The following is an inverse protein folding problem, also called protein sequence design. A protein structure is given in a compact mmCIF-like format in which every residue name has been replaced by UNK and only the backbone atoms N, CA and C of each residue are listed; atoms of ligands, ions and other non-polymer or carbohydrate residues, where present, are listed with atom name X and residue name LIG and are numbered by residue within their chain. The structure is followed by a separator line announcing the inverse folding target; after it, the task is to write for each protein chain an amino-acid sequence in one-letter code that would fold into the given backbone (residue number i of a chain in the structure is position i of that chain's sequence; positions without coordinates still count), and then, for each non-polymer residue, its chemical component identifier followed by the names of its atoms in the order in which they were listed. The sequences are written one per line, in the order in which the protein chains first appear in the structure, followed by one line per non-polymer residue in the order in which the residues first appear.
data_IF_285442099815
#
_entry.id   IF_285442099815
#
_cell.length_a   1.000
_cell.length_b   1.000
_cell.length_c   1.000
_cell.angle_alpha   90.00
_cell.angle_beta   90.00
_cell.angle_gamma   90.00
#
_symmetry.space_group_name_H-M   'P 1'
#
loop_
_entity.id
_entity.type
_entity.pdbx_description
1 polymer ?
#
# COMPACT_ATOMS: atom_id res chain seq x y z
N UNK A 1 -11.52 2.38 -3.19
CA UNK A 1 -10.39 1.05 -2.77
C UNK A 1 -8.80 1.85 -3.14
N UNK A 2 -8.18 1.85 -2.12
CA UNK A 2 -6.83 1.81 -2.25
C UNK A 2 -6.42 0.58 -2.14
N UNK A 3 -5.02 0.16 -2.84
CA UNK A 3 -4.20 -1.01 -2.49
C UNK A 3 -3.00 -0.93 -3.00
N UNK A 4 -1.67 -1.23 -1.88
CA UNK A 4 -0.40 -0.71 -1.91
C UNK A 4 0.28 -2.38 -2.52
N UNK A 5 0.84 -1.95 -3.70
CA UNK A 5 1.64 -3.59 -4.70
C UNK A 5 2.67 -3.90 -3.60
N UNK A 6 3.15 -2.83 -2.90
CA UNK A 6 4.87 -3.31 -2.06
C UNK A 6 4.31 -4.10 -0.57
N UNK A 7 3.15 -3.74 -0.34
CA UNK A 7 2.40 -4.29 0.96
C UNK A 7 1.41 -5.49 0.77
N UNK A 8 1.96 -6.90 0.12
CA UNK A 8 1.29 -8.39 -0.29
C UNK A 8 0.04 -7.94 0.79
N UNK A 9 -1.55 -7.88 0.63
CA UNK A 9 -2.84 -7.79 1.65
C UNK A 9 -2.97 -6.30 2.39
N UNK A 10 -2.15 -5.02 1.65
CA UNK A 10 -2.80 -3.99 2.42
C UNK A 10 -3.48 -3.10 1.32
N UNK A 11 -5.04 -3.21 1.64
CA UNK A 11 -6.20 -2.76 0.94
C UNK A 11 -6.93 -1.92 1.77
N UNK A 12 -7.49 -0.56 1.15
CA UNK A 12 -7.92 0.23 2.19
C UNK A 12 -9.34 0.73 1.19
N UNK A 13 -10.31 0.64 2.18
CA UNK A 13 -11.60 1.82 1.78
C UNK A 13 -12.19 2.57 1.98
N UNK A 14 -12.00 3.78 1.10
CA UNK A 14 -12.98 5.06 1.83
C UNK A 14 -13.89 5.44 1.09
N UNK A 15 -15.15 6.19 1.75
CA UNK A 15 -16.31 6.83 0.93
C UNK A 15 -16.16 7.88 -0.17
N UNK A 16 -14.99 8.46 -0.42
CA UNK A 16 -13.74 9.16 -1.07
C UNK A 16 -12.85 8.47 -1.58
N UNK A 17 -11.96 9.24 -2.79
CA UNK A 17 -10.59 8.79 -3.32
C UNK A 17 -9.65 9.13 -1.89
N UNK A 18 -9.92 10.45 -1.99
CA UNK A 18 -8.79 11.01 -0.42
C UNK A 18 -8.92 10.71 0.51
N UNK A 19 -10.38 10.22 1.26
CA UNK A 19 -10.28 8.83 2.32
C UNK A 19 -9.44 7.66 2.17
N UNK A 20 -9.89 7.09 0.94
CA UNK A 20 -9.18 6.03 0.45
C UNK A 20 -7.73 5.75 0.62
N UNK A 21 -7.01 7.28 0.17
CA UNK A 21 -5.81 7.67 -0.05
C UNK A 21 -5.18 7.89 1.23
N UNK A 22 -6.14 8.30 2.32
CA UNK A 22 -5.44 8.72 3.49
C UNK A 22 -5.50 7.49 4.21
N UNK A 23 -6.26 6.63 4.37
CA UNK A 23 -6.30 5.38 4.74
C UNK A 23 -5.15 4.22 4.35
N UNK A 24 -4.76 4.38 3.38
CA UNK A 24 -3.47 3.38 2.85
C UNK A 24 -2.52 4.31 3.40
N UNK A 25 -2.10 5.45 3.40
CA UNK A 25 -1.09 5.96 3.51
C UNK A 25 -0.82 5.76 5.50
N UNK A 26 -1.92 5.96 6.29
CA UNK A 26 -1.48 5.41 7.13
C UNK A 26 -1.55 3.59 7.78
N UNK A 27 -2.05 2.60 6.55
CA UNK A 27 -1.86 1.58 6.61
C UNK A 27 -0.85 0.87 6.17
N UNK A 28 -0.09 1.65 5.21
CA UNK A 28 1.06 1.73 5.25
C UNK A 28 2.46 2.13 5.78
N UNK A 29 2.24 3.32 6.63
CA UNK A 29 3.19 3.51 7.71
C UNK A 29 2.87 2.71 8.83
N UNK A 30 1.88 1.85 9.26
CA UNK A 30 2.11 0.99 10.60
C UNK A 30 2.24 -0.02 10.19
N UNK A 31 2.46 -0.31 8.86
CA UNK A 31 3.16 -2.22 8.50
C UNK A 31 4.44 -1.40 8.19
N UNK A 32 5.25 -0.32 7.58
CA UNK A 32 6.53 -0.16 7.53
C UNK A 32 7.03 0.33 9.35
N UNK A 33 6.07 0.38 10.29
CA UNK A 33 6.45 0.62 11.74
C UNK A 33 6.95 -0.97 12.51
N UNK A 34 5.70 -1.77 11.77
CA UNK A 34 5.98 -3.26 12.40
C UNK A 34 7.01 -4.15 11.82
N UNK A 35 7.60 -3.77 10.12
CA UNK A 35 8.62 -4.23 9.28
C UNK A 35 9.80 -4.05 10.01
N UNK A 36 10.86 -4.67 10.31
CA UNK A 36 11.91 -4.81 11.10
C UNK A 36 12.75 -3.71 9.99
N UNK A 37 13.34 -3.11 9.89
CA UNK A 37 14.71 -2.45 8.71
C UNK A 37 15.16 -3.40 7.60
N UNK A 38 15.05 -4.95 8.01
CA UNK A 38 15.43 -6.31 7.14
C UNK A 38 15.09 -6.46 6.67
N UNK A 39 13.38 -6.20 6.57
CA UNK A 39 12.12 -6.62 5.95
C UNK A 39 11.51 -6.00 5.06
N UNK A 40 11.85 -4.77 4.70
CA UNK A 40 11.98 -3.51 3.87
C UNK A 40 12.04 -3.98 2.50
N UNK A 41 10.96 -3.96 1.59
CA UNK A 41 11.15 -4.88 0.27
C UNK A 41 11.33 -3.71 -0.58
N UNK A 42 12.80 -4.23 -1.13
CA UNK A 42 13.06 -3.10 -2.10
C UNK A 42 11.99 -2.75 -3.50
N UNK A 43 11.51 -1.44 -3.37
CA UNK A 43 10.63 -0.46 -4.25
C UNK A 43 10.83 -1.32 -6.01
N UNK A 44 11.96 -1.24 -5.95
CA UNK A 44 13.15 -1.53 -7.67
C UNK A 44 12.53 -2.80 -8.50
N UNK A 45 11.70 -3.66 -7.88
CA UNK A 45 11.12 -4.57 -8.49
C UNK A 45 9.55 -5.00 -8.46
N UNK A 46 8.94 -3.73 -8.70
CA UNK A 46 7.39 -3.83 -8.34
C UNK A 46 7.43 -3.24 -9.89
N UNK A 47 6.55 -4.38 -10.57
CA UNK A 47 5.72 -3.96 -12.07
C UNK A 47 4.50 -3.85 -12.10
N UNK A 48 4.29 -2.14 -11.58
CA UNK A 48 3.16 -2.08 -11.46
C UNK A 48 1.79 -2.38 -12.76
N UNK A 49 1.21 -3.37 -13.00
CA UNK A 49 0.64 -3.43 -14.38
C UNK A 49 -0.86 -3.04 -14.22
N UNK A 50 -1.50 -2.00 -14.41
CA UNK A 50 -2.59 -1.58 -14.40
C UNK A 50 -3.40 -2.47 -15.26
N UNK A 51 -4.09 -3.52 -14.75
CA UNK A 51 -5.30 -4.07 -15.48
C UNK A 51 -6.90 -2.79 -15.46
N UNK A 52 -6.88 -2.10 -16.53
CA UNK A 52 -8.38 -1.68 -16.86
C UNK A 52 -9.27 -3.21 -17.60
N UNK A 53 -10.03 -3.20 -16.96
CA UNK A 53 -11.21 -4.04 -17.47
C UNK A 53 -12.45 -2.85 -17.41
#
# INVERSE_FOLDING_TARGET
MATCPILDGCYTQGKTVDEALENIKEAIALCLEDLKEDEIPDTNSIFIGQVVV
#
